data_IF_898440874102
#
_entry.id   IF_898440874102
#
_cell.length_a   1.000
_cell.length_b   1.000
_cell.length_c   1.000
_cell.angle_alpha   90.00
_cell.angle_beta   90.00
_cell.angle_gamma   90.00
#
_symmetry.space_group_name_H-M   'P 1'
#
loop_
_entity.id
_entity.type
_entity.pdbx_description
1 polymer ?
#
# COMPACT_ATOMS: atom_id res chain seq x y z
N UNK A 1 -18.21 -6.00 0.38
CA UNK A 1 -19.85 -6.33 -0.43
C UNK A 1 -18.91 -6.01 -2.43
N UNK A 2 -19.37 -6.33 -3.25
CA UNK A 2 -18.94 -6.06 -4.23
C UNK A 2 -19.18 -4.45 -4.73
N UNK A 3 -18.44 -3.45 -4.95
CA UNK A 3 -18.27 -2.09 -5.06
C UNK A 3 -19.57 -1.79 -6.88
N UNK A 4 -19.89 -2.65 -7.63
CA UNK A 4 -20.41 -2.64 -8.83
C UNK A 4 -21.66 -2.88 -8.57
N UNK A 5 -21.65 -4.02 -8.00
CA UNK A 5 -23.15 -4.99 -7.52
C UNK A 5 -23.92 -5.09 -6.17
N UNK A 6 -23.17 -4.81 -5.22
CA UNK A 6 -23.49 -4.75 -3.74
C UNK A 6 -23.31 -5.89 -3.32
N UNK A 7 -23.21 -7.31 -4.40
CA UNK A 7 -23.41 -8.68 -3.41
C UNK A 7 -22.25 -8.89 -2.70
N UNK A 8 -22.42 -9.99 -1.88
CA UNK A 8 -21.37 -10.15 -0.43
C UNK A 8 -20.19 -10.78 -1.25
N UNK A 9 -18.98 -10.84 -1.26
CA UNK A 9 -17.77 -11.09 -1.74
C UNK A 9 -17.36 -11.85 -1.03
N UNK A 10 -17.29 -11.92 0.45
CA UNK A 10 -16.81 -13.22 1.93
C UNK A 10 -17.25 -12.50 2.36
N UNK A 11 -17.21 -13.23 3.72
CA UNK A 11 -17.24 -12.82 5.12
C UNK A 11 -16.35 -14.10 6.09
N UNK A 12 -16.07 -13.32 7.12
CA UNK A 12 -15.25 -13.99 8.46
C UNK A 12 -16.10 -14.12 9.24
N UNK A 13 -16.12 -15.19 10.45
CA UNK A 13 -16.52 -15.41 11.64
C UNK A 13 -15.17 -15.02 12.73
N UNK A 14 -15.20 -13.67 13.50
CA UNK A 14 -14.56 -13.81 14.59
C UNK A 14 -14.76 -14.82 16.11
N UNK A 15 -14.02 -14.79 16.66
CA UNK A 15 -14.66 -16.02 18.53
C UNK A 15 -15.49 -14.27 18.97
N UNK A 16 -15.43 -13.29 18.98
CA UNK A 16 -15.87 -12.67 19.53
C UNK A 16 -16.72 -10.98 18.74
N UNK A 17 -17.22 -10.08 19.85
CA UNK A 17 -17.57 -9.01 18.75
C UNK A 17 -16.55 -7.93 17.99
N UNK A 18 -17.10 -7.39 16.77
CA UNK A 18 -16.13 -6.58 16.02
C UNK A 18 -16.66 -5.23 16.57
N UNK A 19 -15.95 -3.79 17.63
CA UNK A 19 -16.54 -2.81 17.96
C UNK A 19 -15.18 -2.13 17.19
N UNK A 20 -14.36 -2.06 16.61
CA UNK A 20 -13.00 -1.92 15.65
C UNK A 20 -13.48 -1.92 14.69
N UNK A 21 -13.19 -0.02 14.19
CA UNK A 21 -13.25 -0.13 12.23
C UNK A 21 -11.97 -1.13 11.50
N UNK A 22 -12.25 -1.63 10.61
CA UNK A 22 -11.15 -2.30 10.06
C UNK A 22 -9.70 -1.83 9.85
N UNK A 23 -8.63 -1.69 9.18
CA UNK A 23 -7.37 -1.18 8.67
C UNK A 23 -7.01 -2.15 7.56
N UNK A 24 -6.53 -1.17 6.10
CA UNK A 24 -6.14 -2.00 5.04
C UNK A 24 -5.11 -1.69 4.61
N UNK A 25 -4.07 -2.32 4.97
CA UNK A 25 -2.61 -1.99 3.96
C UNK A 25 -1.85 -3.59 3.78
N UNK A 26 -1.21 -3.90 2.87
CA UNK A 26 -0.54 -5.15 2.61
C UNK A 26 0.18 -5.46 4.51
N UNK A 27 0.33 -6.73 4.83
CA UNK A 27 0.79 -6.73 6.26
C UNK A 27 1.49 -8.10 6.07
N UNK A 28 1.51 -8.36 4.96
CA UNK A 28 2.29 -10.33 4.64
C UNK A 28 3.05 -9.97 3.77
N UNK A 29 3.19 -8.95 3.01
CA UNK A 29 4.35 -8.60 1.69
C UNK A 29 4.21 -9.30 0.44
N UNK A 30 3.02 -9.41 0.42
CA UNK A 30 1.95 -10.16 -1.22
C UNK A 30 1.70 -8.83 -1.94
N UNK A 31 1.77 -7.58 -1.81
CA UNK A 31 1.46 -6.77 -2.82
C UNK A 31 0.22 -6.31 -3.14
N UNK A 32 -0.59 -7.06 -2.05
CA UNK A 32 -1.85 -7.02 -2.11
C UNK A 32 -2.44 -6.28 -0.87
N UNK A 33 -3.43 -5.94 -1.00
CA UNK A 33 -4.47 -5.11 0.53
C UNK A 33 -4.94 -6.13 1.56
N UNK A 34 -4.37 -6.15 2.91
CA UNK A 34 -5.09 -6.95 3.89
C UNK A 34 -5.81 -6.14 4.49
N UNK A 35 -6.23 -7.07 5.32
CA UNK A 35 -7.99 -6.54 6.47
C UNK A 35 -6.88 -6.72 7.92
N UNK A 36 -6.80 -5.58 8.57
CA UNK A 36 -6.51 -6.01 10.00
C UNK A 36 -7.86 -5.36 10.70
N UNK A 37 -8.29 -6.79 11.77
CA UNK A 37 -9.36 -6.13 12.87
C UNK A 37 -9.04 -6.21 14.11
N UNK A 38 -9.92 -5.90 15.18
CA UNK A 38 -9.63 -5.90 16.62
C UNK A 38 -11.09 -7.01 17.40
N UNK A 39 -10.78 -7.53 17.81
CA UNK A 39 -12.21 -8.41 18.21
C UNK A 39 -12.16 -8.88 19.98
N UNK A 40 -13.35 -8.25 20.34
CA UNK A 40 -13.43 -8.70 21.90
C UNK A 40 -13.34 -10.13 22.25
N UNK A 41 -12.73 -11.19 21.50
CA UNK A 41 -12.12 -12.59 21.88
C UNK A 41 -11.02 -12.04 22.09
N UNK A 42 -10.20 -10.80 21.97
CA UNK A 42 -8.83 -10.12 22.54
C UNK A 42 -8.21 -10.67 21.85
N UNK A 43 -8.49 -10.76 20.08
CA UNK A 43 -7.18 -11.32 19.31
C UNK A 43 -7.05 -10.53 18.21
N UNK A 44 -6.39 -9.85 17.72
CA UNK A 44 -6.33 -9.11 16.12
C UNK A 44 -6.09 -10.12 15.22
N UNK A 45 -6.70 -9.95 14.41
CA UNK A 45 -6.89 -10.33 12.76
C UNK A 45 -6.49 -10.26 12.18
N UNK A 46 -5.72 -10.68 11.11
CA UNK A 46 -5.33 -10.20 9.70
C UNK A 46 -5.78 -11.22 8.76
N UNK A 47 -6.43 -10.64 7.87
CA UNK A 47 -7.23 -11.28 6.52
C UNK A 47 -7.24 -10.79 5.21
N UNK A 48 -6.67 -12.37 4.38
CA UNK A 48 -6.57 -11.35 3.17
C UNK A 48 -7.46 -10.69 2.12
N UNK A 49 -7.62 -9.52 1.84
CA UNK A 49 -8.40 -8.93 1.38
C UNK A 49 -9.10 -9.12 0.28
N UNK A 50 -8.39 -10.29 -0.66
CA UNK A 50 -9.32 -10.61 -1.70
C UNK A 50 -9.85 -11.46 -1.92
N UNK A 51 -10.13 -12.59 -0.39
CA UNK A 51 -10.92 -13.97 -0.04
C UNK A 51 -11.69 -13.48 1.05
N UNK A 52 -11.02 -13.04 2.07
CA UNK A 52 -11.13 -13.34 3.87
C UNK A 52 -10.49 -14.25 4.34
N UNK A 53 -9.61 -15.03 4.00
CA UNK A 53 -8.82 -16.07 4.69
C UNK A 53 -8.57 -15.53 5.55
N UNK A 54 -7.75 -15.92 7.06
CA UNK A 54 -7.04 -16.11 7.66
C UNK A 54 -5.43 -16.02 7.36
N UNK A 55 -4.96 -15.22 7.39
CA UNK A 55 -3.08 -14.34 7.49
C UNK A 55 -2.78 -15.23 8.48
N UNK A 56 -3.15 -14.52 9.31
CA UNK A 56 -2.70 -14.86 11.06
C UNK A 56 -3.46 -14.18 12.28
N UNK A 57 -3.23 -14.53 13.46
CA UNK A 57 -4.50 -13.60 14.33
C UNK A 57 -2.94 -13.58 15.85
N UNK A 58 -3.14 -12.82 16.44
CA UNK A 58 -2.48 -12.49 17.81
C UNK A 58 -3.44 -12.48 19.06
N UNK A 59 -3.21 -13.14 20.08
CA UNK A 59 -3.89 -12.94 21.20
C UNK A 59 -3.06 -12.23 21.93
N UNK A 60 -3.91 -10.84 21.95
CA UNK A 60 -3.44 -10.22 23.51
C UNK A 60 -4.08 -10.41 24.95
N UNK A 61 -5.27 -11.42 24.72
CA UNK A 61 -5.59 -11.96 25.21
C UNK A 61 -5.93 -10.70 26.72
N UNK A 62 -7.17 -9.79 25.75
CA UNK A 62 -8.08 -8.53 26.70
C UNK A 62 -8.99 -8.01 25.38
N UNK A 63 -9.95 -7.34 25.76
CA UNK A 63 -11.28 -6.84 25.03
C UNK A 63 -10.10 -5.62 24.13
N UNK A 64 -10.62 -5.91 22.45
CA UNK A 64 -10.17 -4.54 21.56
C UNK A 64 -11.25 -3.91 21.22
N UNK A 65 -11.25 -2.72 21.81
CA UNK A 65 -12.41 -1.93 21.41
C UNK A 65 -11.91 -0.86 20.26
N UNK A 66 -10.49 -0.48 20.20
CA UNK A 66 -10.00 0.74 19.25
C UNK A 66 -9.57 -0.28 17.97
N UNK A 67 -9.41 0.69 16.89
CA UNK A 67 -9.18 0.65 15.65
C UNK A 67 -7.83 0.64 16.09
N UNK A 68 -7.44 -0.64 14.99
CA UNK A 68 -5.95 -0.85 14.91
C UNK A 68 -5.96 0.69 13.58
N UNK A 69 -4.54 0.76 13.63
CA UNK A 69 -3.42 1.87 13.01
C UNK A 69 -2.18 0.95 12.19
N UNK A 70 -2.14 1.20 11.49
CA UNK A 70 -1.00 0.99 10.05
C UNK A 70 0.01 1.76 9.94
N UNK A 71 1.48 1.40 10.43
CA UNK A 71 2.43 2.28 9.90
C UNK A 71 3.91 1.85 10.22
N UNK A 72 4.80 2.15 9.41
CA UNK A 72 6.22 2.16 9.74
C UNK A 72 6.56 3.14 11.00
N UNK A 73 7.15 2.21 12.28
CA UNK A 73 7.30 3.02 13.69
C UNK A 73 8.47 2.95 14.43
N UNK A 74 9.18 1.73 13.55
CA UNK A 74 10.68 1.98 13.53
C UNK A 74 11.46 2.44 12.78
N UNK A 75 11.40 2.51 11.36
CA UNK A 75 11.64 2.83 10.43
C UNK A 75 12.57 1.64 9.76
N UNK A 76 11.80 0.69 10.27
CA UNK A 76 12.64 -0.78 9.32
C UNK A 76 12.06 -0.85 8.16
N UNK A 77 11.30 -0.28 7.74
CA UNK A 77 10.54 -0.35 5.87
C UNK A 77 9.45 -1.44 6.06
N UNK A 78 8.95 -1.88 6.91
CA UNK A 78 7.64 -2.84 7.38
C UNK A 78 6.90 -2.17 7.86
N UNK A 79 5.52 -2.75 7.97
CA UNK A 79 4.35 -2.39 8.98
C UNK A 79 4.34 -2.51 9.95
N UNK A 80 3.89 -2.15 11.09
CA UNK A 80 3.57 -2.09 12.42
C UNK A 80 2.07 -2.26 12.44
N UNK A 81 1.42 -2.86 13.04
CA UNK A 81 0.16 -2.71 13.94
C UNK A 81 0.04 -2.17 15.62
N UNK A 82 -0.73 -0.97 15.42
CA UNK A 82 -1.09 0.01 16.67
C UNK A 82 -2.21 -0.16 16.92
N UNK A 83 -2.87 -0.47 17.92
CA UNK A 83 -4.14 -1.43 18.93
C UNK A 83 -3.98 -1.10 20.65
N UNK A 84 -5.10 -0.45 20.97
CA UNK A 84 -5.01 -0.41 22.05
C UNK A 84 -6.11 -1.68 22.92
N UNK A 85 -5.68 -1.87 24.07
CA UNK A 85 -6.93 -2.80 24.49
C UNK A 85 -7.07 -2.08 26.00
N UNK A 86 -8.71 -2.73 26.10
CA UNK A 86 -9.55 -2.51 27.42
C UNK A 86 -9.37 -3.31 28.43
N UNK A 87 -8.83 -3.66 29.58
CA UNK A 87 -8.93 -4.41 30.41
C UNK A 87 -8.32 -4.04 32.05
N UNK A 88 -9.38 -3.73 32.44
CA UNK A 88 -8.61 -3.42 34.04
C UNK A 88 -7.61 -1.42 34.05
N UNK A 89 -6.41 -2.01 33.17
CA UNK A 89 -5.49 -0.99 32.63
C UNK A 89 -5.17 -1.36 31.52
N UNK A 90 -5.81 0.13 30.42
CA UNK A 90 -5.47 0.22 29.37
C UNK A 90 -4.31 0.08 28.98
N UNK A 91 -4.13 -0.51 27.63
CA UNK A 91 -2.74 -0.67 27.38
C UNK A 91 -2.35 -0.42 25.68
N UNK A 92 -1.34 0.31 24.95
CA UNK A 92 -1.20 0.17 23.80
C UNK A 92 -0.45 -1.25 23.48
N UNK A 93 -0.55 -1.67 22.59
CA UNK A 93 0.58 -2.85 21.66
C UNK A 93 0.80 -1.93 20.40
N UNK A 94 2.18 -1.89 20.14
CA UNK A 94 2.64 -2.13 18.51
C UNK A 94 2.89 -3.57 18.33
N UNK A 95 2.53 -3.83 17.08
CA UNK A 95 2.81 -5.71 16.59
C UNK A 95 3.76 -5.53 15.26
N UNK A 96 4.45 -6.39 15.07
CA UNK A 96 5.54 -6.42 14.23
C UNK A 96 4.77 -7.73 13.43
N UNK A 97 4.21 -7.81 12.58
CA UNK A 97 3.61 -9.05 11.95
C UNK A 97 4.57 -9.67 11.23
N UNK A 98 4.18 -10.89 10.89
CA UNK A 98 5.34 -11.85 10.41
C UNK A 98 4.80 -12.81 9.77
N UNK A 99 4.95 -12.98 8.24
CA UNK A 99 5.82 -11.98 7.51
C UNK A 99 4.74 -10.47 7.27
N UNK A 100 5.79 -9.46 7.16
CA UNK A 100 5.45 -8.36 7.20
C UNK A 100 5.33 -7.48 5.79
N UNK A 101 4.31 -6.69 5.89
CA UNK A 101 4.44 -6.21 4.60
C UNK A 101 5.01 -4.85 4.35
N UNK A 102 5.44 -3.87 3.47
CA UNK A 102 5.91 -3.16 3.09
C UNK A 102 4.90 -1.76 3.10
N UNK A 103 5.40 -0.52 3.62
CA UNK A 103 4.15 0.15 3.02
C UNK A 103 3.46 0.74 1.88
N UNK A 104 2.52 -0.05 1.48
CA UNK A 104 1.99 0.38 0.25
C UNK A 104 1.25 2.05 0.23
N UNK A 105 1.59 2.75 -0.63
CA UNK A 105 1.66 4.25 -0.69
C UNK A 105 0.54 4.48 -1.59
N UNK A 106 -0.89 4.74 -1.30
CA UNK A 106 -2.19 5.82 -2.29
C UNK A 106 -0.84 6.80 -2.62
N UNK A 107 -1.11 6.58 -4.14
CA UNK A 107 -0.71 7.74 -5.17
C UNK A 107 -1.88 8.59 -5.12
N UNK A 108 -1.23 9.54 -4.72
CA UNK A 108 -2.24 11.04 -4.61
C UNK A 108 -1.42 11.47 -6.72
N UNK A 109 -2.46 10.99 -7.41
CA UNK A 109 -1.76 12.23 -8.81
C UNK A 109 -1.94 13.41 -8.80
N UNK A 110 -2.20 14.04 -7.70
CA UNK A 110 -1.86 15.56 -7.06
C UNK A 110 -1.56 16.08 -5.97
N UNK A 111 -0.15 16.67 -6.05
CA UNK A 111 0.63 16.98 -5.24
C UNK A 111 1.83 17.57 -6.05
N UNK A 112 1.99 19.11 -5.04
CA UNK A 112 2.93 19.79 -5.57
C UNK A 112 4.70 18.88 -5.57
N UNK A 113 5.64 18.96 -6.66
CA UNK A 113 6.89 17.93 -6.24
C UNK A 113 8.00 19.06 -5.62
N UNK A 114 7.65 19.83 -5.15
CA UNK A 114 8.64 20.89 -4.23
C UNK A 114 8.00 20.44 -2.99
N UNK A 115 7.00 20.09 -2.60
CA UNK A 115 6.28 20.06 -1.11
C UNK A 115 6.88 17.91 -0.81
N UNK A 116 7.70 18.13 0.21
CA UNK A 116 8.57 16.75 0.52
C UNK A 116 8.03 16.50 1.77
N UNK A 117 6.85 15.56 1.45
CA UNK A 117 5.63 15.16 2.91
C UNK A 117 6.31 14.40 3.55
N UNK A 118 7.43 13.55 2.98
CA UNK A 118 7.76 11.85 3.67
C UNK A 118 9.29 11.90 3.30
N UNK A 119 10.18 11.41 4.40
CA UNK A 119 11.65 10.83 4.09
C UNK A 119 11.22 9.68 3.32
N UNK A 120 10.51 9.07 3.67
CA UNK A 120 10.42 7.70 1.85
C UNK A 120 10.16 7.87 0.43
N UNK A 121 10.63 9.13 0.10
CA UNK A 121 10.36 9.32 -1.33
C UNK A 121 10.95 8.76 -1.85
N UNK A 122 12.79 8.58 -1.62
CA UNK A 122 13.59 8.23 -1.67
C UNK A 122 13.70 6.29 -2.09
N UNK A 123 13.06 6.04 -1.30
CA UNK A 123 12.59 4.44 -1.54
C UNK A 123 11.39 3.87 -2.49
N UNK A 124 10.41 5.20 -2.78
CA UNK A 124 9.14 4.85 -3.14
C UNK A 124 9.34 5.33 -4.85
N UNK A 125 9.66 6.27 -4.94
CA UNK A 125 10.19 7.33 -6.21
C UNK A 125 11.20 7.74 -6.31
N UNK A 126 12.50 6.94 -6.73
CA UNK A 126 14.07 6.96 -5.97
C UNK A 126 14.14 8.53 -6.76
N UNK A 127 13.94 8.05 -8.47
CA UNK A 127 14.31 9.31 -9.47
C UNK A 127 13.68 10.23 -9.75
N UNK A 128 11.93 10.71 -9.33
CA UNK A 128 11.49 11.85 -9.13
C UNK A 128 10.69 12.02 -10.44
N UNK A 129 10.17 10.62 -10.99
CA UNK A 129 9.68 10.51 -12.90
C UNK A 129 8.13 10.82 -12.50
N UNK A 130 7.74 10.51 -11.31
CA UNK A 130 6.41 10.24 -10.81
C UNK A 130 5.60 8.78 -10.58
N UNK A 131 6.51 8.16 -11.33
CA UNK A 131 5.95 6.39 -10.98
C UNK A 131 6.55 6.31 -9.89
N UNK A 132 6.28 5.07 -9.33
CA UNK A 132 7.06 4.24 -7.83
C UNK A 132 7.57 3.02 -8.89
N UNK A 133 8.63 2.37 -7.74
CA UNK A 133 9.50 1.18 -7.83
C UNK A 133 8.21 -0.26 -8.63
N UNK A 134 7.29 -0.25 -7.75
CA UNK A 134 5.82 -0.64 -8.22
C UNK A 134 5.69 -0.73 -9.56
N UNK A 135 5.14 0.75 -9.76
CA UNK A 135 4.36 0.54 -11.15
C UNK A 135 5.50 0.53 -12.53
N UNK A 136 7.19 1.11 -11.92
CA UNK A 136 7.79 0.80 -12.84
C UNK A 136 7.89 -1.08 -13.56
N UNK A 137 8.26 -1.40 -12.36
CA UNK A 137 8.05 -2.91 -12.43
C UNK A 137 7.29 -3.81 -13.41
N UNK A 138 5.72 -2.67 -13.28
CA UNK A 138 4.49 -3.21 -14.61
C UNK A 138 4.56 -2.71 -15.70
N UNK A 139 5.69 -1.66 -15.92
CA UNK A 139 5.65 -0.74 -17.06
C UNK A 139 6.62 -1.15 -17.61
N UNK A 140 7.66 -1.95 -17.41
CA UNK A 140 8.63 -2.56 -17.51
C UNK A 140 10.82 -1.32 -17.86
N UNK A 141 9.64 -0.37 -16.91
CA UNK A 141 11.24 0.46 -17.04
C UNK A 141 12.13 0.44 -15.70
N UNK A 142 13.47 1.11 -15.53
CA UNK A 142 14.36 1.23 -14.02
C UNK A 142 13.91 1.99 -12.89
N UNK A 143 13.46 1.88 -12.08
CA UNK A 143 13.68 3.22 -10.71
C UNK A 143 14.35 3.57 -10.00
N UNK A 144 15.62 3.61 -10.90
CA UNK A 144 16.75 4.82 -10.46
C UNK A 144 16.71 5.60 -11.90
N UNK A 145 15.96 5.59 -13.08
CA UNK A 145 16.56 5.97 -13.88
C UNK A 145 14.94 6.54 -14.93
N UNK A 146 14.85 8.39 -14.65
CA UNK A 146 13.79 8.66 -15.16
C UNK A 146 13.21 9.01 -16.35
N UNK A 147 13.80 8.43 -17.32
CA UNK A 147 13.42 8.73 -19.00
C UNK A 147 14.21 7.74 -19.04
N UNK A 148 13.65 6.76 -19.24
CA UNK A 148 13.97 5.35 -19.78
C UNK A 148 14.75 4.85 -21.16
N UNK A 149 13.84 5.44 -22.18
CA UNK A 149 14.24 5.53 -23.58
C UNK A 149 15.38 7.00 -23.86
N UNK A 150 15.62 7.46 -23.25
CA UNK A 150 16.71 8.88 -23.30
C UNK A 150 15.79 9.28 -24.67
N UNK A 151 14.25 9.95 -24.67
CA UNK A 151 13.78 10.77 -25.59
C UNK A 151 13.18 12.11 -24.92
N UNK A 152 13.52 12.24 -23.66
CA UNK A 152 13.57 13.45 -23.33
C UNK A 152 12.31 13.91 -22.14
N UNK A 153 11.40 13.17 -22.40
CA UNK A 153 9.67 12.69 -21.58
C UNK A 153 10.33 11.61 -20.65
N UNK A 154 9.54 11.88 -19.35
CA UNK A 154 10.23 11.30 -18.02
C UNK A 154 8.87 10.17 -17.89
N UNK A 155 9.08 8.84 -17.69
CA UNK A 155 8.12 7.73 -17.51
C UNK A 155 6.86 7.80 -17.12
N UNK A 156 6.66 8.50 -15.85
CA UNK A 156 5.88 8.74 -15.52
C UNK A 156 4.72 9.94 -16.54
N UNK A 157 5.26 11.24 -17.00
CA UNK A 157 4.89 11.56 -18.26
C UNK A 157 4.71 10.85 -19.49
N UNK A 158 4.81 10.22 -20.22
CA UNK A 158 4.57 8.88 -21.40
C UNK A 158 3.42 8.27 -20.83
N UNK A 159 3.35 8.13 -19.49
CA UNK A 159 1.91 6.99 -19.13
C UNK A 159 0.77 8.45 -19.72
N UNK A 160 0.62 9.46 -18.45
CA UNK A 160 -0.02 10.67 -18.93
C UNK A 160 -0.50 10.97 -20.15
N UNK A 161 0.85 10.88 -21.10
CA UNK A 161 0.26 11.85 -22.76
C UNK A 161 -0.01 10.21 -23.23
N UNK A 162 -0.12 9.08 -22.87
CA UNK A 162 -0.16 7.68 -23.78
C UNK A 162 0.81 7.48 -24.81
N UNK A 163 1.63 7.37 -24.29
CA UNK A 163 3.30 6.91 -25.02
C UNK A 163 3.56 6.06 -23.97
N UNK A 164 4.58 5.10 -25.24
CA UNK A 164 5.41 3.96 -24.53
C UNK A 164 6.83 4.24 -23.88
N UNK A 165 7.35 4.55 -22.35
CA UNK A 165 8.04 4.79 -21.29
C UNK A 165 9.21 3.86 -21.93
N UNK A 166 9.10 2.85 -23.34
CA UNK A 166 10.41 2.23 -23.42
C UNK A 166 10.55 2.13 -24.91
N UNK A 167 9.93 2.69 -25.50
CA UNK A 167 10.07 3.03 -26.78
C UNK A 167 10.01 4.97 -27.57
N UNK A 168 11.70 5.09 -27.67
CA UNK A 168 11.33 6.59 -27.83
C UNK A 168 10.57 7.36 -29.09
N UNK A 169 9.80 6.93 -29.54
CA UNK A 169 9.05 6.81 -30.57
C UNK A 169 7.63 6.10 -31.05
N UNK A 170 6.99 6.59 -29.98
CA UNK A 170 5.53 5.48 -29.85
C UNK A 170 4.85 5.10 -31.25
N UNK A 171 4.60 6.69 -32.09
CA UNK A 171 3.64 6.39 -33.25
C UNK A 171 4.76 5.43 -34.43
N UNK A 172 6.28 5.78 -34.34
CA UNK A 172 6.92 5.48 -35.30
C UNK A 172 6.63 6.71 -36.49
N UNK A 173 6.65 7.99 -36.64
CA UNK A 173 6.73 8.47 -37.21
C UNK A 173 7.78 9.36 -37.36
N UNK A 174 9.15 8.93 -36.40
CA UNK A 174 10.76 9.63 -37.03
C UNK A 174 10.97 11.12 -36.14
N UNK A 175 9.67 11.19 -35.13
CA UNK A 175 9.96 12.24 -34.23
C UNK A 175 9.84 11.70 -32.91
N UNK A 176 10.71 11.75 -31.61
CA UNK A 176 10.60 11.44 -30.47
C UNK A 176 9.11 11.94 -29.80
N UNK A 177 8.95 11.02 -28.77
CA UNK A 177 8.11 11.66 -27.92
C UNK A 177 7.65 12.87 -27.00
N UNK A 178 9.26 12.99 -26.39
CA UNK A 178 9.90 13.86 -25.41
C UNK A 178 9.88 15.34 -26.61
N UNK A 179 10.11 15.01 -27.79
CA UNK A 179 9.60 16.68 -28.88
C UNK A 179 8.59 16.73 -29.38
N UNK A 180 7.40 15.64 -29.34
CA UNK A 180 5.85 16.29 -29.60
C UNK A 180 4.92 17.02 -28.64
N UNK A 181 5.48 16.97 -27.12
CA UNK A 181 4.67 17.51 -25.95
C UNK A 181 5.00 18.72 -25.28
#
# INVERSE_FOLDING_TARGET
MNGSDGTEIWNYTTGGEIFSSPSIGDVNGDEKLDIIVGSLDGKVYALFGEDGTEIWNYNIGNLLYSSPSLGDLDNDGKIEIVIGSQTGVSKIYALNPTPSGERIYWQPIAGNPSFRRQKNLENIDPDLDMLSTHSEALVGTDPDYSDYDDDGLIDGLELAYSTDPTNPDTDFDGVYDGAEI
#
